data_IF_842612187550
#
_entry.id   IF_842612187550
#
_cell.length_a   1.000
_cell.length_b   1.000
_cell.length_c   1.000
_cell.angle_alpha   90.00
_cell.angle_beta   90.00
_cell.angle_gamma   90.00
#
_symmetry.space_group_name_H-M   'P 1'
#
loop_
_entity.id
_entity.type
_entity.pdbx_description
1 polymer ?
#
# COMPACT_ATOMS: atom_id res chain seq x y z
N UNK A 1 -23.19 44.05 -30.64
CA UNK A 1 -21.90 42.98 -30.86
C UNK A 1 -20.82 43.68 -30.41
N UNK A 2 -19.90 43.18 -29.64
CA UNK A 2 -19.20 42.56 -29.24
C UNK A 2 -18.95 41.67 -28.36
N UNK A 3 -18.31 40.15 -28.59
CA UNK A 3 -16.87 40.86 -29.11
C UNK A 3 -15.70 39.97 -27.68
N UNK A 4 -15.96 38.51 -28.59
CA UNK A 4 -14.98 37.71 -26.76
C UNK A 4 -13.87 37.28 -26.72
N UNK A 5 -13.34 36.63 -25.92
CA UNK A 5 -11.91 36.35 -25.37
C UNK A 5 -11.99 37.00 -23.91
N UNK A 6 -10.68 36.55 -23.58
CA UNK A 6 -9.86 35.23 -23.04
C UNK A 6 -9.14 35.10 -21.63
N UNK A 7 -9.30 34.43 -20.87
CA UNK A 7 -8.09 34.21 -19.97
C UNK A 7 -8.05 33.07 -19.85
N UNK A 8 -6.97 32.33 -20.09
CA UNK A 8 -6.57 31.00 -19.74
C UNK A 8 -5.69 31.09 -19.16
N UNK A 9 -5.43 30.46 -18.18
CA UNK A 9 -4.66 30.11 -16.74
C UNK A 9 -4.82 28.76 -16.21
N UNK A 10 -3.72 28.20 -16.48
CA UNK A 10 -2.94 27.23 -15.55
C UNK A 10 -3.72 25.73 -15.21
N UNK A 11 -3.84 24.94 -16.00
CA UNK A 11 -3.61 23.40 -15.51
C UNK A 11 -2.03 23.33 -14.97
N UNK A 12 -2.31 23.39 -13.65
CA UNK A 12 -1.04 23.11 -12.69
C UNK A 12 -1.46 21.84 -12.72
N UNK A 13 -0.43 21.04 -13.39
CA UNK A 13 -0.25 19.85 -13.19
C UNK A 13 1.10 19.32 -12.39
N UNK A 14 0.49 19.43 -10.76
CA UNK A 14 0.90 19.25 -9.72
C UNK A 14 0.67 17.29 -9.89
N UNK A 15 1.84 16.91 -10.26
CA UNK A 15 2.25 15.25 -9.98
C UNK A 15 1.50 14.94 -8.85
N UNK A 16 0.32 14.97 -8.27
CA UNK A 16 0.08 14.40 -7.12
C UNK A 16 1.33 13.06 -6.29
N UNK A 17 1.69 13.36 -5.45
CA UNK A 17 2.01 11.84 -5.31
C UNK A 17 1.15 11.44 -4.62
N UNK A 18 0.99 10.11 -5.02
CA UNK A 18 -0.42 9.30 -4.87
C UNK A 18 0.02 8.72 -3.80
N UNK A 19 -1.23 9.47 -2.77
CA UNK A 19 -1.17 9.15 -1.15
C UNK A 19 -1.18 7.69 -0.71
N UNK A 20 -0.70 6.86 0.79
CA UNK A 20 -0.35 5.37 0.36
C UNK A 20 -2.07 5.36 0.56
N UNK A 21 -2.98 5.71 1.10
CA UNK A 21 -4.37 5.77 1.07
C UNK A 21 -5.16 5.41 -0.18
N UNK A 22 -4.54 6.22 -0.96
CA UNK A 22 -5.24 5.91 -2.61
C UNK A 22 -4.73 4.94 -3.37
N UNK A 23 -3.18 4.93 -3.06
CA UNK A 23 -2.33 3.31 -3.36
C UNK A 23 -2.93 2.56 -2.57
N UNK A 24 -3.33 2.21 -1.46
CA UNK A 24 -3.93 1.06 -1.00
C UNK A 24 -4.72 1.58 -0.16
N UNK A 25 -6.02 1.39 -1.10
CA UNK A 25 -7.39 1.35 -0.77
C UNK A 25 -8.42 0.75 0.36
N UNK A 26 -8.60 1.03 1.35
CA UNK A 26 -9.84 0.47 1.96
C UNK A 26 -10.86 -0.49 1.52
N UNK A 27 -11.02 -1.93 2.26
CA UNK A 27 -10.76 -2.01 3.82
C UNK A 27 -9.99 -2.97 4.07
N UNK A 28 -8.97 -2.87 5.06
CA UNK A 28 -8.10 -3.80 5.29
C UNK A 28 -9.13 -5.46 5.57
N UNK A 29 -8.10 -6.08 5.08
CA UNK A 29 -8.16 -7.93 4.82
C UNK A 29 -7.24 -8.53 5.64
N UNK A 30 -7.87 -9.30 6.39
CA UNK A 30 -7.44 -9.67 7.89
C UNK A 30 -7.66 -11.56 7.54
N UNK A 31 -7.97 -11.99 6.48
CA UNK A 31 -8.33 -12.91 5.96
C UNK A 31 -6.67 -13.91 5.32
N UNK A 32 -6.53 -14.95 6.18
CA UNK A 32 -5.20 -16.15 5.14
C UNK A 32 -5.47 -15.77 3.68
N UNK A 33 -4.35 -15.30 3.33
CA UNK A 33 -3.54 -15.29 2.03
C UNK A 33 -2.06 -16.01 1.94
N UNK A 34 -2.49 -17.20 1.01
CA UNK A 34 -1.29 -18.34 1.00
C UNK A 34 0.08 -17.40 0.41
N UNK A 35 -0.50 -16.65 -0.73
CA UNK A 35 1.19 -15.90 -1.72
C UNK A 35 1.54 -15.23 -0.79
N UNK A 36 1.14 -14.23 0.37
CA UNK A 36 1.40 -13.49 1.07
C UNK A 36 2.21 -14.10 2.00
N UNK A 37 1.79 -15.28 2.34
CA UNK A 37 2.42 -16.08 3.96
C UNK A 37 3.51 -16.54 3.31
N UNK A 38 3.59 -17.57 2.45
CA UNK A 38 4.66 -17.92 1.41
C UNK A 38 5.48 -16.98 1.10
N UNK A 39 5.47 -15.46 0.27
CA UNK A 39 6.48 -14.84 0.04
C UNK A 39 7.03 -14.16 1.55
N UNK A 40 6.63 -13.78 2.83
CA UNK A 40 6.78 -13.51 4.20
C UNK A 40 7.82 -14.49 4.15
N UNK A 41 7.59 -16.41 4.30
CA UNK A 41 8.22 -17.25 4.42
C UNK A 41 9.83 -17.24 3.62
N UNK A 42 9.78 -17.00 2.96
CA UNK A 42 10.71 -16.97 1.83
C UNK A 42 11.27 -16.17 2.18
N UNK A 43 11.06 -14.67 2.14
CA UNK A 43 12.07 -13.74 2.87
C UNK A 43 12.63 -14.05 4.04
N UNK A 44 12.04 -14.88 5.15
CA UNK A 44 12.47 -15.12 6.19
C UNK A 44 12.16 -14.22 7.43
N UNK A 45 10.79 -13.43 6.80
CA UNK A 45 10.00 -12.66 7.71
C UNK A 45 10.15 -13.44 9.41
N UNK A 46 10.54 -12.72 10.18
CA UNK A 46 10.06 -12.80 11.61
C UNK A 46 8.89 -12.11 11.85
N UNK A 47 8.36 -12.66 13.27
CA UNK A 47 7.26 -12.00 14.39
C UNK A 47 6.40 -11.32 13.71
N UNK A 48 5.38 -12.27 12.45
CA UNK A 48 4.85 -11.40 12.05
C UNK A 48 3.49 -13.10 12.03
N UNK A 49 3.26 -12.98 13.29
CA UNK A 49 1.80 -13.94 13.62
C UNK A 49 0.47 -13.73 13.24
N UNK A 50 0.55 -12.51 13.50
CA UNK A 50 -1.07 -11.52 12.64
C UNK A 50 -0.80 -10.63 11.37
N UNK A 51 -1.63 -10.81 10.73
CA UNK A 51 -1.26 -9.80 9.64
C UNK A 51 -2.69 -9.72 8.93
N UNK A 52 -2.84 -8.27 8.65
CA UNK A 52 -3.69 -7.57 8.17
C UNK A 52 -3.25 -6.93 6.38
N UNK A 53 -3.68 -7.03 4.84
CA UNK A 53 -3.03 -6.55 4.15
C UNK A 53 -4.21 -6.04 3.16
N UNK A 54 -3.93 -5.08 2.54
CA UNK A 54 -4.69 -4.06 1.39
C UNK A 54 -3.80 -4.45 -0.14
N UNK A 55 -4.71 -4.46 -1.13
CA UNK A 55 -4.00 -4.82 -2.22
C UNK A 55 -3.88 -3.37 -2.85
N UNK A 56 -2.62 -3.34 -4.02
CA UNK A 56 -2.49 -1.89 -4.35
C UNK A 56 -3.18 -1.66 -5.60
N UNK A 57 -3.78 -0.52 -5.65
CA UNK A 57 -4.95 0.25 -7.01
C UNK A 57 -4.03 0.33 -7.96
N UNK A 58 -3.29 0.25 -8.09
CA UNK A 58 -2.06 0.39 -9.15
C UNK A 58 -1.38 -0.88 -10.09
N UNK A 59 -1.11 -2.07 -8.91
CA UNK A 59 -0.41 -3.22 -9.26
C UNK A 59 -0.79 -4.61 -8.46
N UNK A 60 -1.69 -5.72 -9.31
CA UNK A 60 -2.28 -6.79 -8.99
C UNK A 60 -1.95 -7.57 -8.05
N UNK A 61 -0.49 -7.37 -7.81
CA UNK A 61 0.21 -8.12 -7.30
C UNK A 61 1.38 -7.69 -6.30
N UNK A 62 0.91 -6.54 -5.38
CA UNK A 62 1.51 -6.29 -4.96
C UNK A 62 0.36 -5.86 -3.52
N UNK A 63 1.38 -5.78 -2.18
CA UNK A 63 0.53 -5.67 -1.49
C UNK A 63 0.92 -5.18 -0.49
N UNK A 64 0.17 -4.13 0.64
CA UNK A 64 1.08 -3.43 1.76
C UNK A 64 -0.03 -4.46 3.05
N UNK A 65 0.73 -5.13 3.53
CA UNK A 65 0.85 -5.70 4.39
C UNK A 65 1.27 -5.34 5.91
N UNK A 66 0.48 -5.25 6.46
CA UNK A 66 0.54 -4.67 8.27
C UNK A 66 0.82 -6.22 8.81
N UNK A 67 1.76 -6.51 9.70
CA UNK A 67 2.14 -7.49 10.50
C UNK A 67 2.73 -6.75 12.06
N UNK A 68 2.26 -8.17 13.00
CA UNK A 68 2.30 -7.97 14.43
C UNK A 68 2.54 -9.10 15.17
N UNK A 69 3.57 -9.28 15.79
CA UNK A 69 3.88 -10.70 17.02
C UNK A 69 3.15 -10.69 18.18
N UNK A 70 2.80 -9.47 18.57
CA UNK A 70 1.99 -8.68 19.53
C UNK A 70 1.03 -8.39 19.74
N UNK A 71 -0.05 -7.65 18.80
CA UNK A 71 -1.15 -6.97 18.77
C UNK A 71 -0.23 -5.61 18.95
N UNK A 72 0.38 -5.22 19.42
CA UNK A 72 1.19 -3.78 19.94
C UNK A 72 1.65 -3.18 18.84
N UNK A 73 2.83 -3.86 18.48
CA UNK A 73 3.46 -3.48 17.36
C UNK A 73 3.04 -3.94 16.34
N UNK A 74 2.81 -2.73 15.08
CA UNK A 74 2.88 -3.44 14.20
C UNK A 74 3.88 -2.90 13.14
N UNK A 75 4.70 -3.54 12.55
CA UNK A 75 5.21 -3.41 11.34
C UNK A 75 5.09 -3.83 9.27
N UNK A 76 5.40 -2.97 8.91
CA UNK A 76 4.60 -2.59 7.70
C UNK A 76 5.24 -3.29 6.79
N UNK A 77 5.10 -3.87 5.67
CA UNK A 77 6.10 -4.89 4.18
C UNK A 77 5.28 -4.33 3.02
N UNK A 78 5.76 -4.30 2.02
CA UNK A 78 5.16 -4.14 0.82
C UNK A 78 5.50 -5.66 -0.27
N UNK A 79 4.67 -6.08 -0.05
CA UNK A 79 4.95 -7.52 -0.69
C UNK A 79 4.57 -7.95 -2.17
N UNK A 80 5.89 -8.38 -3.61
CA UNK A 80 5.36 -8.31 -4.59
C UNK A 80 5.13 -10.02 -4.27
N UNK A 81 3.55 -10.77 -4.89
CA UNK A 81 3.27 -11.56 -4.91
C UNK A 81 4.06 -12.77 -5.77
N UNK A 82 3.83 -12.10 -7.05
CA UNK A 82 4.35 -12.51 -8.68
C UNK A 82 5.83 -12.81 -8.45
N UNK A 83 6.56 -11.94 -7.58
CA UNK A 83 7.95 -12.19 -7.52
C UNK A 83 8.40 -12.63 -6.34
N UNK A 84 7.84 -13.16 -5.91
CA UNK A 84 8.38 -13.37 -4.28
C UNK A 84 9.08 -12.44 -3.46
N UNK A 85 8.57 -10.98 -3.66
CA UNK A 85 9.39 -9.87 -3.62
C UNK A 85 9.15 -9.21 -1.95
N UNK A 86 9.51 -9.14 -1.18
CA UNK A 86 9.24 -8.09 -0.15
C UNK A 86 9.93 -7.57 0.38
N UNK A 87 9.71 -6.17 0.48
CA UNK A 87 10.23 -4.76 0.66
C UNK A 87 9.80 -4.57 2.46
N UNK A 88 10.56 -4.19 3.34
CA UNK A 88 10.61 -3.46 4.76
C UNK A 88 11.28 -4.08 5.69
N UNK A 89 11.80 -3.75 7.14
CA UNK A 89 10.03 -3.43 7.51
C UNK A 89 10.17 -1.75 7.78
N UNK A 90 8.84 -0.97 7.18
CA UNK A 90 8.08 -0.21 7.09
C UNK A 90 7.91 0.80 8.26
N UNK A 91 8.02 1.48 8.66
CA UNK A 91 6.94 2.56 9.46
C UNK A 91 5.19 2.55 8.84
N UNK A 92 4.38 2.25 9.82
CA UNK A 92 2.90 2.09 9.40
C UNK A 92 3.01 3.90 8.94
N UNK A 93 2.51 3.65 8.71
CA UNK A 93 1.62 5.20 7.68
C UNK A 93 0.12 5.60 9.00
N UNK A 94 0.78 6.59 10.03
CA UNK A 94 -0.70 7.07 10.55
C UNK A 94 -1.86 7.48 9.97
N UNK A 95 -1.48 8.18 9.06
CA UNK A 95 -2.82 8.36 7.73
C UNK A 95 -3.54 7.12 7.28
N UNK A 96 -3.22 5.56 7.31
CA UNK A 96 -3.93 4.47 7.26
C UNK A 96 -4.27 3.29 8.36
N UNK A 97 -3.96 4.26 9.36
CA UNK A 97 -3.72 2.83 10.38
C UNK A 97 -5.06 2.52 10.93
#
# INVERSE_FOLDING_TARGET
>A
MVGALSIASGVSSTAAAVTVAERYPAPWREDFNLEISKSLAWNKVRGCGEFKYRASSQDQDEYLVYCTADGSMWTAYLVWTAIHKVMGPLKPDASIQ
#
